data_IF_738009328820
#
_entry.id   IF_738009328820
#
_cell.length_a   1.000
_cell.length_b   1.000
_cell.length_c   1.000
_cell.angle_alpha   90.00
_cell.angle_beta   90.00
_cell.angle_gamma   90.00
#
_symmetry.space_group_name_H-M   'P 1'
#
loop_
_entity.id
_entity.type
_entity.pdbx_description
1 polymer ?
#
# COMPACT_ATOMS: atom_id res chain seq x y z
N UNK A 1 1.54 39.03 18.98
CA UNK A 1 1.41 38.19 18.03
C UNK A 1 1.28 36.98 17.83
N UNK A 2 0.32 36.07 17.62
CA UNK A 2 0.29 34.86 18.13
C UNK A 2 1.08 33.94 16.68
N UNK A 3 1.73 32.68 17.63
CA UNK A 3 2.50 31.77 16.47
C UNK A 3 1.40 31.08 16.24
N UNK A 4 0.80 30.72 14.87
CA UNK A 4 0.00 29.34 14.50
C UNK A 4 0.41 28.15 15.39
N UNK A 5 -0.59 27.48 16.49
CA UNK A 5 -0.02 26.54 16.94
C UNK A 5 0.27 25.49 15.45
N UNK A 6 1.65 24.83 15.63
CA UNK A 6 1.62 24.13 14.47
C UNK A 6 0.82 23.02 14.47
N UNK A 7 -0.22 22.80 13.82
CA UNK A 7 -0.73 21.67 13.58
C UNK A 7 0.01 20.38 14.06
N UNK A 8 -0.67 19.02 14.29
CA UNK A 8 -0.50 17.34 14.83
C UNK A 8 0.99 17.13 13.69
N UNK A 9 2.17 16.97 13.72
CA UNK A 9 3.24 16.66 13.27
C UNK A 9 3.09 15.29 12.18
N UNK A 10 2.85 15.29 11.01
CA UNK A 10 2.12 14.45 9.98
C UNK A 10 3.28 13.85 9.74
N UNK A 11 3.77 12.19 9.56
CA UNK A 11 4.71 11.81 9.15
C UNK A 11 4.47 10.36 9.25
N UNK A 12 5.32 9.39 7.95
CA UNK A 12 5.58 7.95 8.06
C UNK A 12 6.22 7.57 8.55
N UNK A 13 6.67 6.59 9.17
CA UNK A 13 7.96 5.30 9.26
C UNK A 13 7.98 4.60 8.58
N UNK A 14 9.28 4.00 8.47
CA UNK A 14 9.80 3.50 7.37
C UNK A 14 11.09 2.96 7.97
N UNK A 15 10.40 1.33 8.00
CA UNK A 15 11.60 0.46 8.14
C UNK A 15 12.69 -0.49 7.19
N UNK A 16 13.63 0.01 7.44
CA UNK A 16 14.84 -0.28 6.34
C UNK A 16 16.36 -0.94 6.82
N UNK A 17 16.79 -2.05 6.27
CA UNK A 17 18.14 -2.16 7.16
C UNK A 17 18.46 -2.67 8.64
N UNK A 18 17.29 -2.57 9.31
CA UNK A 18 17.81 -2.44 10.65
C UNK A 18 17.11 -1.02 11.28
N UNK A 19 16.76 -0.25 10.92
CA UNK A 19 16.59 1.16 11.15
C UNK A 19 15.32 1.77 10.95
N UNK A 20 14.63 1.94 12.14
CA UNK A 20 13.45 2.62 12.10
C UNK A 20 13.26 4.50 11.51
N UNK A 21 12.86 4.57 10.86
CA UNK A 21 13.51 6.36 10.15
C UNK A 21 11.70 6.96 10.35
N UNK A 22 11.97 8.29 10.40
CA UNK A 22 10.19 8.98 10.65
C UNK A 22 10.31 9.69 9.38
N UNK A 23 9.81 10.45 8.41
CA UNK A 23 9.39 11.02 7.68
C UNK A 23 9.00 11.76 7.31
N UNK A 24 8.78 13.26 7.47
CA UNK A 24 7.61 14.02 6.53
C UNK A 24 7.10 14.11 5.69
N UNK A 25 5.28 14.60 5.81
CA UNK A 25 4.87 14.14 4.66
C UNK A 25 5.18 15.42 4.16
N UNK A 26 5.51 15.86 2.87
CA UNK A 26 5.02 16.93 1.75
C UNK A 26 4.10 17.11 1.53
N UNK A 27 3.10 15.99 0.83
CA UNK A 27 1.99 16.11 -0.02
C UNK A 27 1.14 14.59 0.64
N UNK A 28 -0.15 15.02 -0.02
CA UNK A 28 -0.82 13.86 0.29
C UNK A 28 -1.85 14.19 -1.18
N UNK A 29 -1.55 13.29 -2.05
CA UNK A 29 -2.25 13.26 -3.22
C UNK A 29 -3.94 12.29 -3.17
N UNK A 30 -4.51 12.86 -2.85
CA UNK A 30 -5.91 11.81 -2.62
C UNK A 30 -6.46 12.14 -4.48
N UNK A 31 -6.67 10.94 -4.45
CA UNK A 31 -7.38 10.04 -6.16
C UNK A 31 -8.90 11.55 -6.33
N UNK A 32 -8.73 12.33 -7.23
CA UNK A 32 -9.93 13.30 -7.57
C UNK A 32 -11.21 12.98 -7.31
N UNK A 33 -11.54 11.41 -7.58
CA UNK A 33 -12.60 11.03 -7.78
C UNK A 33 -13.36 10.39 -6.21
N UNK A 34 -12.57 10.38 -5.29
CA UNK A 34 -12.48 9.61 -4.06
C UNK A 34 -13.55 10.27 -3.47
N UNK A 35 -14.74 8.85 -3.35
CA UNK A 35 -15.91 9.78 -2.49
C UNK A 35 -15.81 8.27 -1.17
N UNK A 36 -16.34 8.57 -0.33
CA UNK A 36 -17.03 7.64 0.79
C UNK A 36 -16.96 5.93 0.60
N UNK A 37 -18.24 6.77 -0.23
CA UNK A 37 -18.98 5.00 -0.78
C UNK A 37 -19.96 5.99 -2.14
N UNK A 38 -19.23 4.65 -3.26
CA UNK A 38 -18.49 3.19 -3.31
C UNK A 38 -17.24 3.76 -3.11
N UNK A 39 -16.49 2.84 -2.49
CA UNK A 39 -14.85 3.10 -2.28
C UNK A 39 -13.50 2.93 -3.60
N UNK A 40 -14.21 2.90 -4.89
CA UNK A 40 -13.82 2.73 -5.98
C UNK A 40 -12.17 3.49 -6.10
N UNK A 41 -12.48 4.27 -5.63
CA UNK A 41 -11.41 5.58 -6.02
C UNK A 41 -10.82 5.89 -4.44
N UNK A 42 -11.08 4.62 -3.60
CA UNK A 42 -10.13 5.00 -2.35
C UNK A 42 -8.58 4.31 -2.30
N UNK A 43 -7.99 5.74 -2.98
CA UNK A 43 -6.64 5.30 -3.54
C UNK A 43 -5.54 6.76 -3.00
N UNK A 44 -4.59 6.87 -2.25
CA UNK A 44 -3.82 7.87 -2.18
C UNK A 44 -2.63 7.88 -2.79
N UNK A 45 -2.18 8.94 -2.76
CA UNK A 45 0.07 8.96 -3.05
C UNK A 45 0.21 10.10 -1.64
N UNK A 46 1.29 9.22 -0.94
CA UNK A 46 1.93 10.61 -0.05
C UNK A 46 3.14 10.67 -0.50
N UNK A 47 3.71 11.88 -1.09
CA UNK A 47 5.10 12.59 -1.36
C UNK A 47 5.79 12.73 -0.05
N UNK A 48 6.91 12.39 0.21
CA UNK A 48 8.12 12.60 1.39
C UNK A 48 8.78 13.90 1.24
N UNK A 49 9.20 14.89 2.44
CA UNK A 49 9.64 15.39 2.14
C UNK A 49 10.92 15.77 1.84
N UNK A 50 11.51 14.36 1.70
CA UNK A 50 13.12 13.60 1.70
C UNK A 50 13.18 12.76 0.51
N UNK A 51 13.93 12.59 -0.20
CA UNK A 51 14.35 11.00 -0.60
C UNK A 51 14.62 10.11 0.42
N UNK A 52 14.19 8.40 0.37
CA UNK A 52 14.36 7.83 1.45
C UNK A 52 15.45 6.51 -0.26
N UNK A 53 16.23 6.15 0.99
CA UNK A 53 17.47 5.52 0.55
C UNK A 53 16.47 4.07 1.27
N UNK A 54 15.83 2.96 0.14
CA UNK A 54 15.81 2.09 0.38
C UNK A 54 16.42 1.55 -0.39
N UNK A 55 16.85 0.18 -0.36
CA UNK A 55 16.99 -1.19 -0.85
C UNK A 55 16.35 -1.68 -1.74
N UNK A 56 16.52 -1.67 -3.31
CA UNK A 56 15.27 -2.01 -4.36
C UNK A 56 14.75 -3.38 -3.97
N UNK A 57 15.10 -4.33 -3.19
CA UNK A 57 14.23 -5.36 -2.67
C UNK A 57 13.17 -5.42 -1.79
N UNK A 58 12.90 -3.84 -1.13
CA UNK A 58 12.01 -3.52 -0.26
C UNK A 58 11.08 -2.56 -1.27
N UNK A 59 11.09 -2.33 -2.04
CA UNK A 59 10.23 -1.83 -3.33
C UNK A 59 10.01 -2.85 -4.27
N UNK A 60 8.35 -2.32 -4.38
CA UNK A 60 7.56 -3.17 -5.30
C UNK A 60 6.90 -2.77 -6.46
N UNK A 61 7.03 -3.11 -7.51
CA UNK A 61 7.02 -3.48 -9.07
C UNK A 61 5.34 -2.40 -8.82
N UNK A 62 4.62 -1.99 -9.83
CA UNK A 62 3.50 -1.89 -10.10
C UNK A 62 2.80 -2.64 -11.54
N UNK A 63 1.68 -3.35 -11.09
CA UNK A 63 1.24 -4.25 -11.82
C UNK A 63 0.11 -3.21 -12.82
N UNK A 64 0.68 -3.68 -13.67
CA UNK A 64 -0.10 -2.26 -14.98
C UNK A 64 -1.19 -3.16 -16.12
N UNK A 65 -1.00 -4.81 -15.68
CA UNK A 65 -1.80 -4.99 -16.83
C UNK A 65 -3.30 -5.38 -15.88
N UNK A 66 -4.39 -5.45 -16.97
CA UNK A 66 -5.98 -5.71 -16.58
C UNK A 66 -6.53 -7.21 -16.46
N UNK A 67 -5.28 -7.69 -17.14
CA UNK A 67 -5.66 -9.35 -16.57
C UNK A 67 -5.14 -9.64 -15.45
N UNK A 68 -5.92 -10.38 -14.63
CA UNK A 68 -5.04 -10.82 -12.95
C UNK A 68 -5.25 -11.97 -12.44
N UNK A 69 -4.38 -13.11 -12.80
CA UNK A 69 -4.35 -14.61 -12.75
C UNK A 69 -4.65 -14.63 -11.28
N UNK A 70 -6.02 -14.33 -11.09
CA UNK A 70 -6.00 -14.93 -9.36
C UNK A 70 -5.60 -16.27 -8.59
N UNK A 71 -5.25 -17.34 -9.47
CA UNK A 71 -4.54 -18.40 -9.01
C UNK A 71 -3.12 -17.99 -8.43
N UNK A 72 -2.29 -16.90 -8.63
CA UNK A 72 -1.35 -16.24 -8.60
C UNK A 72 -1.14 -15.02 -7.21
N UNK A 73 -2.45 -15.01 -7.02
CA UNK A 73 -2.48 -13.89 -5.78
C UNK A 73 -1.62 -14.08 -4.28
N UNK A 74 -0.99 -13.41 -4.02
CA UNK A 74 -0.42 -13.57 -2.58
C UNK A 74 -0.69 -12.34 -2.13
N UNK A 75 -1.52 -12.44 -0.65
CA UNK A 75 -2.03 -11.56 0.24
C UNK A 75 -0.73 -11.08 1.58
N UNK A 76 -0.31 -10.22 1.05
CA UNK A 76 0.91 -9.85 2.19
C UNK A 76 0.24 -8.71 3.47
N UNK A 77 0.59 -9.65 4.40
CA UNK A 77 -0.40 -8.75 5.83
C UNK A 77 1.24 -8.29 6.73
N UNK A 78 0.55 -6.92 7.13
CA UNK A 78 1.03 -6.59 8.60
C UNK A 78 0.97 -7.22 9.72
N UNK A 79 1.53 -8.49 9.96
CA UNK A 79 0.70 -9.33 11.34
C UNK A 79 1.32 -8.11 12.42
N UNK A 80 0.21 -8.18 13.26
CA UNK A 80 0.23 -7.42 14.37
C UNK A 80 1.04 -8.04 15.63
N UNK A 81 2.33 -8.25 15.83
CA UNK A 81 3.42 -8.65 16.40
C UNK A 81 2.73 -8.98 18.08
N UNK A 82 2.06 -7.57 18.35
CA UNK A 82 1.24 -8.10 19.80
C UNK A 82 0.78 -9.08 20.12
N UNK A 83 0.31 -9.63 19.16
CA UNK A 83 -0.82 -10.80 19.08
C UNK A 83 -0.72 -11.82 19.42
N UNK A 84 0.69 -12.40 18.82
CA UNK A 84 1.13 -14.06 18.57
C UNK A 84 2.32 -13.81 18.90
N UNK A 85 2.81 -14.54 20.22
CA UNK A 85 3.44 -15.74 20.12
C UNK A 85 4.07 -16.74 20.18
N UNK A 86 3.53 -17.32 18.69
CA UNK A 86 3.57 -18.66 18.15
C UNK A 86 3.88 -18.89 16.93
N UNK A 87 4.84 -19.82 15.93
CA UNK A 87 5.34 -20.15 14.98
C UNK A 87 3.95 -20.07 13.83
N UNK A 88 4.84 -19.43 12.33
CA UNK A 88 3.47 -19.45 11.52
C UNK A 88 2.99 -20.74 10.77
N UNK A 89 2.19 -21.34 11.55
CA UNK A 89 1.48 -22.30 11.42
C UNK A 89 0.35 -22.07 9.66
N UNK A 90 1.11 -22.73 8.68
CA UNK A 90 0.13 -22.32 7.35
C UNK A 90 -0.70 -23.52 7.25
N UNK A 91 -1.57 -23.86 8.31
CA UNK A 91 -2.11 -25.35 8.12
C UNK A 91 -3.83 -25.24 9.04
N UNK A 92 -3.88 -23.88 9.24
CA UNK A 92 -5.89 -23.52 9.25
C UNK A 92 -6.07 -22.36 8.43
N UNK A 93 -6.90 -22.57 7.26
CA UNK A 93 -7.95 -21.98 6.59
C UNK A 93 -7.81 -20.64 8.01
N UNK A 94 -7.13 -19.81 7.52
CA UNK A 94 -7.56 -18.65 8.96
C UNK A 94 -9.06 -17.79 7.47
N UNK A 95 -9.94 -17.77 7.97
CA UNK A 95 -11.05 -16.81 7.48
C UNK A 95 -9.90 -14.97 6.92
N UNK A 96 -9.91 -14.39 5.63
CA UNK A 96 -9.55 -13.59 5.13
C UNK A 96 -9.71 -12.16 5.90
N UNK A 97 -11.07 -12.40 7.28
CA UNK A 97 -11.53 -11.53 8.06
C UNK A 97 -10.06 -11.29 8.68
N UNK A 98 -9.20 -11.88 9.00
CA UNK A 98 -7.91 -12.13 10.13
C UNK A 98 -6.96 -11.76 9.27
N UNK A 99 -6.90 -11.79 7.97
CA UNK A 99 -5.70 -10.88 7.08
C UNK A 99 -5.68 -9.00 7.42
N UNK A 100 -4.84 -8.89 8.03
CA UNK A 100 -4.59 -7.33 7.80
C UNK A 100 -4.14 -6.99 6.68
N UNK A 101 -4.10 -7.49 5.15
CA UNK A 101 -3.27 -7.78 4.33
C UNK A 101 -4.15 -6.63 3.49
N UNK A 102 -3.45 -5.26 3.33
CA UNK A 102 -4.12 -4.21 2.72
C UNK A 102 -3.67 -4.49 1.29
N UNK A 103 -3.03 -5.12 0.57
CA UNK A 103 -2.51 -5.40 -0.44
C UNK A 103 -2.57 -6.70 -1.58
N UNK A 104 -2.96 -6.67 -2.11
CA UNK A 104 -2.90 -7.63 -3.36
C UNK A 104 -1.64 -7.70 -4.03
N UNK A 105 -0.59 -8.74 -4.24
CA UNK A 105 0.73 -9.09 -4.93
C UNK A 105 0.18 -9.90 -6.03
N UNK A 106 0.97 -9.96 -6.95
CA UNK A 106 1.79 -11.00 -8.00
C UNK A 106 3.02 -11.22 -8.21
N UNK A 107 3.64 -12.18 -7.96
CA UNK A 107 4.68 -13.16 -8.91
C UNK A 107 5.07 -12.71 -9.90
N UNK A 108 5.58 -12.34 -10.78
CA UNK A 108 6.17 -12.33 -12.29
C UNK A 108 7.60 -11.57 -12.16
N UNK A 109 8.31 -12.46 -13.57
CA UNK A 109 9.35 -11.72 -13.76
C UNK A 109 10.46 -11.56 -12.69
N UNK A 110 10.40 -12.57 -11.74
CA UNK A 110 11.25 -12.74 -10.50
C UNK A 110 11.33 -11.43 -9.21
N UNK A 111 9.97 -10.29 -9.81
CA UNK A 111 9.63 -9.57 -8.42
C UNK A 111 8.52 -9.65 -8.25
N UNK A 112 8.30 -9.19 -7.16
CA UNK A 112 6.37 -8.70 -6.86
C UNK A 112 5.84 -7.67 -6.84
N UNK A 113 4.70 -7.80 -7.65
CA UNK A 113 4.14 -6.71 -7.94
C UNK A 113 3.06 -6.66 -6.99
N UNK A 114 2.58 -5.20 -7.23
CA UNK A 114 1.32 -4.79 -6.54
C UNK A 114 0.49 -4.46 -7.28
N UNK A 115 -0.77 -5.42 -7.67
CA UNK A 115 -2.24 -5.78 -7.96
C UNK A 115 -2.74 -5.17 -7.99
N UNK A 116 -3.24 -4.41 -6.29
CA UNK A 116 -4.58 -4.10 -5.85
C UNK A 116 -4.20 -3.82 -4.24
N UNK A 117 -5.44 -3.17 -3.86
CA UNK A 117 -5.29 -2.71 -2.54
C UNK A 117 -6.82 -3.21 -1.99
N UNK A 118 -6.80 -4.10 -0.80
CA UNK A 118 -7.65 -4.67 0.06
C UNK A 118 -8.78 -3.10 0.12
N UNK A 119 -10.26 -3.74 -0.37
CA UNK A 119 -10.81 -2.62 0.22
C UNK A 119 -11.81 -3.23 1.55
N UNK A 120 -12.43 -4.10 1.20
CA UNK A 120 -12.99 -5.45 2.23
C UNK A 120 -13.06 -7.17 2.01
N UNK A 121 -12.50 -7.50 3.05
CA UNK A 121 -12.67 -8.58 2.83
C UNK A 121 -13.40 -9.98 4.01
N UNK A 122 -14.74 -10.61 3.08
CA UNK A 122 -15.13 -11.89 4.41
C UNK A 122 -14.57 -12.60 4.34
N UNK A 123 -14.84 -13.75 4.90
CA UNK A 123 -14.09 -14.96 4.97
C UNK A 123 -13.68 -15.96 3.58
N UNK A 124 -14.96 -15.75 2.80
CA UNK A 124 -14.97 -16.39 1.45
C UNK A 124 -14.61 -15.16 0.27
N UNK A 125 -14.33 -14.08 0.39
CA UNK A 125 -14.51 -12.82 -0.62
C UNK A 125 -13.66 -11.73 -0.71
N UNK A 126 -12.98 -11.65 -1.58
CA UNK A 126 -12.05 -10.01 -1.24
C UNK A 126 -12.33 -9.65 -2.05
N UNK A 127 -12.93 -8.00 -1.82
CA UNK A 127 -12.93 -6.79 -3.00
C UNK A 127 -11.74 -5.92 -2.70
N UNK A 128 -11.02 -5.79 -3.94
CA UNK A 128 -9.73 -4.72 -3.88
C UNK A 128 -10.35 -4.02 -5.09
N UNK A 129 -9.57 -2.58 -4.76
CA UNK A 129 -9.26 -1.89 -5.94
C UNK A 129 -8.24 -2.49 -6.72
N UNK A 130 -8.40 -2.39 -8.45
CA UNK A 130 -7.40 -2.97 -9.46
C UNK A 130 -6.62 -2.09 -9.99
N UNK A 131 -5.46 -1.77 -9.46
CA UNK A 131 -4.17 -0.76 -10.10
C UNK A 131 -3.87 -0.56 -10.90
N UNK A 132 -4.03 -1.38 -11.87
CA UNK A 132 -3.60 -1.13 -13.27
C UNK A 132 -4.62 0.13 -13.38
N UNK A 133 -5.63 0.19 -13.33
CA UNK A 133 -6.73 1.56 -13.38
C UNK A 133 -6.36 2.92 -13.20
N UNK A 134 -5.41 2.82 -12.16
CA UNK A 134 -4.62 4.14 -11.61
C UNK A 134 -3.36 4.12 -11.99
N UNK A 135 -2.45 3.64 -12.83
CA UNK A 135 -1.89 3.96 -13.43
C UNK A 135 -1.51 4.93 -14.17
N UNK A 136 -2.16 5.30 -15.06
CA UNK A 136 -1.98 6.71 -15.74
C UNK A 136 -2.33 8.03 -14.80
N UNK A 137 -2.69 7.53 -13.69
CA UNK A 137 -3.05 9.05 -12.85
C UNK A 137 -2.00 8.68 -11.66
N UNK A 138 -1.22 7.72 -11.48
CA UNK A 138 -0.41 8.05 -10.62
C UNK A 138 1.08 8.27 -11.42
N UNK A 139 1.31 8.16 -12.70
CA UNK A 139 2.19 8.47 -13.51
C UNK A 139 1.98 9.91 -13.73
N UNK A 140 1.10 10.58 -13.80
CA UNK A 140 1.10 11.85 -13.79
C UNK A 140 1.85 12.57 -12.53
N UNK A 141 1.32 11.96 -11.45
CA UNK A 141 1.56 12.87 -9.94
C UNK A 141 3.20 12.51 -10.20
N UNK A 142 3.66 11.42 -10.43
CA UNK A 142 5.06 10.98 -9.83
C UNK A 142 6.49 11.68 -11.08
N UNK A 143 5.63 12.47 -12.05
CA UNK A 143 6.17 12.44 -13.56
C UNK A 143 6.42 13.76 -13.94
N UNK A 144 5.46 14.07 -13.32
CA UNK A 144 4.36 15.69 -14.12
C UNK A 144 5.80 16.80 -13.43
N UNK A 145 6.29 16.29 -12.48
CA UNK A 145 7.38 17.48 -12.00
C UNK A 145 8.37 17.04 -12.39
N UNK A 146 8.91 16.73 -13.75
CA UNK A 146 10.57 16.28 -14.23
C UNK A 146 10.03 17.55 -15.52
N UNK A 147 9.58 18.33 -15.88
CA UNK A 147 9.12 19.48 -16.87
C UNK A 147 9.97 20.89 -17.11
#
# INVERSE_FOLDING_TARGET
MNRPEAGPEQFVIIETEGRTLRYGIRNFHQHPKFIVSPTENNLALIELERNVSIPSQQIVCLWSREELDLAKIILYSAVDVAKQPTPPLMESVKCFDQLLAPSIMVPAEGFLHLAGLVVNSTCARIRFIKLYKFIPWIEGIVWENDG
#
